data_IF_759510057229
#
_entry.id   IF_759510057229
#
_cell.length_a   1.000
_cell.length_b   1.000
_cell.length_c   1.000
_cell.angle_alpha   90.00
_cell.angle_beta   90.00
_cell.angle_gamma   90.00
#
_symmetry.space_group_name_H-M   'P 1'
#
loop_
_entity.id
_entity.type
_entity.pdbx_description
1 polymer ?
#
# COMPACT_ATOMS: atom_id res chain seq x y z
N UNK A 1 52.24 -24.47 -15.92
CA UNK A 1 50.98 -25.06 -15.74
C UNK A 1 50.91 -24.76 -14.23
N UNK A 2 49.78 -24.26 -14.23
CA UNK A 2 49.29 -23.65 -13.18
C UNK A 2 47.67 -23.52 -12.66
N UNK A 3 46.91 -24.67 -11.72
CA UNK A 3 45.77 -25.01 -11.72
C UNK A 3 45.06 -24.01 -10.82
N UNK A 4 43.69 -23.27 -11.43
CA UNK A 4 43.14 -23.07 -10.66
C UNK A 4 42.35 -23.53 -9.92
N UNK A 5 41.93 -23.21 -8.52
CA UNK A 5 41.30 -24.00 -7.76
C UNK A 5 39.73 -23.25 -7.80
N UNK A 6 38.55 -23.84 -8.85
CA UNK A 6 37.55 -23.00 -8.48
C UNK A 6 36.61 -23.41 -7.32
N UNK A 7 36.42 -21.82 -6.13
CA UNK A 7 35.97 -21.99 -5.01
C UNK A 7 34.35 -22.37 -5.38
N UNK A 8 34.07 -23.72 -4.76
CA UNK A 8 32.89 -23.93 -4.70
C UNK A 8 31.65 -23.34 -3.33
N UNK A 9 30.79 -22.69 -4.08
CA UNK A 9 29.65 -22.14 -3.28
C UNK A 9 28.85 -23.20 -2.48
N UNK A 10 28.68 -23.59 -1.08
CA UNK A 10 27.62 -24.11 -0.41
C UNK A 10 26.39 -23.76 -1.49
N UNK A 11 25.74 -25.26 -1.61
CA UNK A 11 24.21 -25.46 -2.46
C UNK A 11 23.11 -24.88 -0.73
N UNK A 12 22.19 -23.83 -1.33
CA UNK A 12 21.26 -23.57 -0.34
C UNK A 12 20.31 -24.67 -0.83
N UNK A 13 19.91 -25.70 0.68
CA UNK A 13 18.76 -26.40 0.67
C UNK A 13 17.34 -25.69 1.10
N UNK A 14 16.11 -26.03 0.40
CA UNK A 14 15.07 -24.89 0.49
C UNK A 14 14.24 -25.09 1.49
N UNK A 15 14.25 -26.26 2.03
CA UNK A 15 13.58 -26.52 3.42
C UNK A 15 13.96 -25.64 4.66
N UNK A 16 13.47 -24.60 5.26
CA UNK A 16 12.95 -24.62 6.62
C UNK A 16 12.93 -23.01 6.36
N UNK A 17 11.88 -22.82 5.92
CA UNK A 17 10.80 -21.11 6.72
C UNK A 17 11.06 -21.08 7.92
N UNK A 18 12.20 -20.13 8.21
CA UNK A 18 12.29 -18.92 9.80
C UNK A 18 11.16 -19.49 10.74
N UNK A 19 11.13 -19.45 11.70
CA UNK A 19 10.09 -18.90 12.37
C UNK A 19 9.72 -17.63 12.33
N UNK A 20 8.14 -17.30 12.41
CA UNK A 20 7.68 -15.56 12.66
C UNK A 20 8.35 -14.92 13.64
N UNK A 21 9.65 -14.64 13.40
CA UNK A 21 10.37 -13.31 14.29
C UNK A 21 9.30 -12.49 14.73
N UNK A 22 8.91 -13.09 15.66
CA UNK A 22 8.18 -11.56 16.72
C UNK A 22 9.04 -10.98 17.27
N UNK A 23 9.24 -9.29 17.23
CA UNK A 23 10.17 -8.23 18.06
C UNK A 23 10.20 -8.52 18.96
N UNK A 24 11.23 -8.45 19.95
CA UNK A 24 11.17 -8.57 21.42
C UNK A 24 11.59 -6.66 21.40
N UNK A 25 9.99 -6.64 22.03
CA UNK A 25 10.00 -5.03 22.68
C UNK A 25 10.96 -5.05 24.02
N UNK A 26 11.48 -3.65 23.33
CA UNK A 26 12.39 -3.23 24.61
C UNK A 26 11.71 -2.32 25.78
N UNK A 27 11.55 -2.66 26.46
CA UNK A 27 10.42 -2.31 27.92
C UNK A 27 11.63 -0.83 28.34
N UNK A 28 10.60 -0.03 27.99
CA UNK A 28 10.51 1.29 28.77
C UNK A 28 9.91 1.04 30.07
N UNK A 29 10.31 1.11 31.24
CA UNK A 29 9.81 1.31 32.58
C UNK A 29 8.26 1.88 32.22
N UNK A 30 7.34 1.20 33.43
CA UNK A 30 5.90 1.77 33.63
C UNK A 30 6.00 2.47 34.00
N UNK A 31 5.64 4.23 33.14
CA UNK A 31 5.06 5.34 33.26
C UNK A 31 3.24 4.81 32.68
N UNK A 32 2.57 4.59 33.45
CA UNK A 32 1.21 4.54 33.03
C UNK A 32 0.79 5.21 31.75
N UNK A 33 0.57 4.76 30.60
CA UNK A 33 0.41 5.34 29.18
C UNK A 33 -0.42 6.11 29.32
N UNK A 34 -0.49 7.19 28.65
CA UNK A 34 -1.12 8.35 28.82
C UNK A 34 -2.61 7.83 28.23
N UNK A 35 -3.88 7.67 28.77
CA UNK A 35 -4.87 7.55 28.30
C UNK A 35 -5.94 8.46 27.30
N UNK A 36 -5.22 9.54 27.00
CA UNK A 36 -5.29 10.70 25.83
C UNK A 36 -4.69 11.19 25.32
N UNK A 37 -4.63 11.23 23.79
CA UNK A 37 -3.98 11.96 23.13
C UNK A 37 -4.37 14.32 23.29
N UNK A 38 -3.28 14.23 24.34
CA UNK A 38 -3.19 15.90 24.57
C UNK A 38 -2.20 16.37 24.06
N UNK A 39 -2.29 17.58 23.34
CA UNK A 39 -1.07 18.22 23.06
C UNK A 39 -1.77 20.14 23.79
N UNK A 40 -0.70 20.76 23.73
CA UNK A 40 -0.50 21.73 24.41
C UNK A 40 -0.01 21.72 26.04
N UNK A 41 0.16 23.14 26.69
CA UNK A 41 0.52 22.96 27.71
C UNK A 41 0.22 24.60 28.70
N UNK A 42 -0.27 25.15 29.67
CA UNK A 42 -0.50 26.51 30.55
C UNK A 42 -1.98 26.17 30.09
N UNK A 43 -2.51 27.21 29.41
CA UNK A 43 -3.69 27.81 29.57
C UNK A 43 -4.79 27.24 28.53
N UNK A 44 -4.34 26.54 27.30
CA UNK A 44 -5.46 25.66 26.31
C UNK A 44 -4.26 24.07 26.24
N UNK A 45 -5.12 23.55 25.78
CA UNK A 45 -5.12 21.82 25.65
C UNK A 45 -6.25 21.27 23.92
N UNK A 46 -5.70 20.94 23.71
CA UNK A 46 -5.88 19.96 22.75
C UNK A 46 -6.31 18.69 22.89
N UNK A 47 -7.41 18.24 23.10
CA UNK A 47 -7.56 16.62 23.43
C UNK A 47 -8.13 15.78 22.11
N UNK A 48 -7.66 15.39 21.99
CA UNK A 48 -8.22 14.18 20.31
C UNK A 48 -8.99 13.32 21.40
N UNK A 49 -9.19 12.87 21.90
CA UNK A 49 -9.67 11.46 22.85
C UNK A 49 -8.78 10.66 23.11
N UNK A 50 -9.12 9.94 23.59
CA UNK A 50 -8.65 8.36 24.44
C UNK A 50 -7.86 7.64 23.06
N UNK A 51 -6.92 7.40 23.61
CA UNK A 51 -5.69 5.94 22.98
C UNK A 51 -6.22 4.32 22.81
N UNK A 52 -7.21 4.85 21.89
CA UNK A 52 -7.66 3.79 21.63
C UNK A 52 -6.75 2.37 20.53
N UNK A 53 -6.21 3.22 19.69
CA UNK A 53 -4.83 2.73 18.99
C UNK A 53 -3.31 2.45 20.08
N UNK A 54 -2.63 1.89 19.44
CA UNK A 54 -1.11 1.97 19.77
C UNK A 54 -0.55 2.54 18.84
N UNK A 55 -0.72 3.98 18.68
CA UNK A 55 -0.36 4.63 17.55
C UNK A 55 0.94 5.80 18.57
N UNK A 56 1.38 6.63 17.79
CA UNK A 56 1.82 8.11 18.36
C UNK A 56 0.58 9.00 18.18
N UNK A 57 0.33 8.80 17.37
CA UNK A 57 -0.77 9.54 16.87
C UNK A 57 -2.33 9.04 16.98
N UNK A 58 -3.62 10.33 17.39
CA UNK A 58 -4.95 9.57 16.88
C UNK A 58 -5.08 9.04 15.40
N UNK A 59 -5.58 8.02 15.27
CA UNK A 59 -5.37 7.63 13.85
C UNK A 59 -6.93 7.40 13.63
N UNK A 60 -7.78 7.84 12.02
CA UNK A 60 -8.87 7.82 11.71
C UNK A 60 -8.92 6.76 10.37
N UNK A 61 -10.02 6.19 9.98
CA UNK A 61 -10.01 5.93 8.76
C UNK A 61 -10.69 6.48 7.46
N UNK A 62 -11.41 5.50 6.01
CA UNK A 62 -12.15 6.54 5.87
C UNK A 62 -13.73 6.84 6.31
N UNK A 63 -14.21 8.01 5.97
CA UNK A 63 -15.35 8.94 6.65
C UNK A 63 -14.96 9.27 8.42
N UNK A 64 -14.31 8.57 8.68
CA UNK A 64 -13.78 8.92 10.45
C UNK A 64 -13.87 10.13 10.25
N UNK A 65 -14.83 11.01 11.39
CA UNK A 65 -14.21 12.37 11.86
C UNK A 65 -13.65 12.36 12.51
N UNK A 66 -13.03 13.42 12.30
CA UNK A 66 -11.82 14.23 13.33
C UNK A 66 -12.06 14.55 14.58
N UNK A 67 -12.41 14.01 15.03
CA UNK A 67 -13.13 14.73 16.85
C UNK A 67 -12.39 15.00 18.04
N UNK A 68 -12.43 15.74 18.79
CA UNK A 68 -12.03 16.34 20.10
C UNK A 68 -12.59 17.39 20.37
N UNK A 69 -11.75 18.25 21.22
CA UNK A 69 -12.17 19.32 22.06
C UNK A 69 -10.67 20.19 22.40
N UNK A 70 -10.91 21.75 22.44
CA UNK A 70 -10.19 22.91 22.56
C UNK A 70 -10.69 22.76 24.41
N UNK A 71 -9.53 22.65 25.34
CA UNK A 71 -10.34 22.92 26.62
C UNK A 71 -9.12 24.02 27.35
N UNK A 72 -9.41 25.20 28.43
CA UNK A 72 -9.01 26.14 29.01
C UNK A 72 -8.84 25.04 30.40
N UNK A 73 -7.81 24.80 30.80
CA UNK A 73 -7.32 24.65 32.41
C UNK A 73 -7.59 24.96 33.28
N UNK A 74 -6.92 27.11 33.19
CA UNK A 74 -7.28 27.83 33.74
C UNK A 74 -8.01 29.01 32.87
N UNK A 75 -8.49 30.04 33.83
CA UNK A 75 -8.92 31.22 33.25
C UNK A 75 -8.34 32.00 32.45
N UNK A 76 -9.21 32.17 31.86
CA UNK A 76 -8.17 32.75 29.86
C UNK A 76 -8.42 33.56 29.59
N UNK A 77 -8.27 35.22 29.98
CA UNK A 77 -8.70 36.73 29.57
C UNK A 77 -8.25 37.11 27.83
N UNK A 78 -9.53 37.87 27.32
CA UNK A 78 -9.60 38.56 26.72
C UNK A 78 -9.23 37.67 25.10
N UNK A 79 -10.14 36.55 25.12
CA UNK A 79 -10.12 35.27 24.19
C UNK A 79 -11.33 36.23 23.22
N UNK A 80 -10.50 36.11 21.85
CA UNK A 80 -11.62 36.50 20.54
C UNK A 80 -11.95 35.68 19.47
N UNK A 81 -11.22 34.66 19.91
CA UNK A 81 -12.00 33.33 18.70
C UNK A 81 -10.78 32.44 19.07
N UNK A 82 -11.82 31.21 18.94
CA UNK A 82 -11.03 30.12 18.99
C UNK A 82 -11.44 29.39 17.54
N UNK A 83 -10.57 28.89 17.04
CA UNK A 83 -10.65 28.25 15.95
C UNK A 83 -10.05 26.61 15.49
N UNK A 84 -10.55 25.75 14.85
CA UNK A 84 -9.82 24.51 14.74
C UNK A 84 -9.98 24.70 13.23
N UNK A 85 -8.54 24.17 12.65
CA UNK A 85 -8.49 23.85 11.37
C UNK A 85 -7.78 22.51 11.24
N UNK A 86 -7.91 21.73 10.11
CA UNK A 86 -7.39 20.32 9.67
C UNK A 86 -6.86 20.83 8.42
N UNK A 87 -5.90 20.09 8.07
CA UNK A 87 -4.74 20.58 7.33
C UNK A 87 -3.94 19.79 6.77
N UNK A 88 -3.88 18.93 5.22
CA UNK A 88 -3.65 17.87 4.85
C UNK A 88 -2.24 18.11 3.62
N UNK A 89 -1.30 18.12 4.05
CA UNK A 89 0.04 18.09 2.96
C UNK A 89 0.38 17.16 2.85
N UNK A 90 1.48 17.35 1.35
CA UNK A 90 2.35 16.29 0.61
C UNK A 90 3.74 17.62 0.77
N UNK A 91 4.58 16.90 1.72
CA UNK A 91 5.83 17.04 1.51
C UNK A 91 6.81 16.32 0.31
N UNK A 92 7.37 16.69 -0.35
CA UNK A 92 8.48 16.29 -1.27
C UNK A 92 9.70 17.08 -0.60
N UNK A 93 10.85 16.16 -1.01
CA UNK A 93 12.26 16.86 -0.03
C UNK A 93 13.27 15.77 -0.94
N UNK A 94 13.76 16.70 -1.80
CA UNK A 94 15.02 16.12 -2.72
C UNK A 94 16.24 15.63 -2.16
N UNK A 95 16.62 14.93 -2.26
CA UNK A 95 18.36 14.62 -1.67
C UNK A 95 19.12 14.56 -2.48
N UNK A 96 20.53 15.31 -2.73
CA UNK A 96 21.83 15.63 -3.69
C UNK A 96 22.75 14.96 -2.52
N UNK A 97 23.49 14.00 -2.74
CA UNK A 97 24.79 13.22 -2.32
C UNK A 97 24.59 13.51 -0.33
N UNK A 98 23.11 12.91 -0.15
CA UNK A 98 23.00 12.83 0.84
C UNK A 98 22.52 13.50 1.95
N UNK A 99 22.68 15.32 1.00
CA UNK A 99 21.98 16.61 1.74
C UNK A 99 20.59 16.60 1.13
N UNK A 100 20.06 17.65 2.05
CA UNK A 100 18.85 18.32 1.32
C UNK A 100 19.33 19.25 0.17
N UNK A 101 18.55 19.05 -1.36
CA UNK A 101 18.84 20.02 -1.97
C UNK A 101 17.67 20.94 -2.49
N UNK A 102 16.24 20.22 -2.52
CA UNK A 102 15.49 20.78 -2.40
C UNK A 102 14.08 20.59 -1.22
N UNK A 103 12.99 20.88 -1.64
CA UNK A 103 11.79 20.69 -0.83
C UNK A 103 10.77 21.57 -1.24
N UNK A 104 9.52 20.87 -1.59
CA UNK A 104 8.30 21.49 -2.37
C UNK A 104 7.09 20.74 -1.21
N UNK A 105 6.47 22.10 -0.52
CA UNK A 105 4.95 21.52 0.46
C UNK A 105 4.22 22.22 -0.36
N UNK A 106 3.05 20.87 -0.71
CA UNK A 106 2.02 21.47 -1.20
C UNK A 106 0.41 20.95 -0.25
N UNK A 107 -0.26 22.11 0.36
CA UNK A 107 -1.45 21.75 0.91
C UNK A 107 -2.94 20.85 -0.37
N UNK A 108 -2.99 20.18 0.75
CA UNK A 108 -3.84 19.34 -0.26
C UNK A 108 -5.62 19.85 -0.08
N UNK A 109 -5.84 19.53 1.17
CA UNK A 109 -6.83 20.28 1.53
C UNK A 109 -6.53 21.49 2.85
N UNK A 110 -7.53 22.13 3.43
CA UNK A 110 -7.95 22.62 4.80
C UNK A 110 -9.30 23.01 4.68
N UNK A 111 -9.82 22.25 6.19
CA UNK A 111 -10.84 22.24 6.89
C UNK A 111 -10.85 23.00 7.76
N UNK A 112 -11.60 24.52 8.22
CA UNK A 112 -11.84 25.07 9.09
C UNK A 112 -12.87 25.37 9.89
N UNK A 113 -13.61 25.23 11.43
CA UNK A 113 -14.24 25.57 11.57
C UNK A 113 -14.00 26.73 13.30
N UNK A 114 -15.25 27.64 12.98
CA UNK A 114 -14.61 28.60 15.05
C UNK A 114 -15.67 27.35 15.31
N UNK A 115 -15.07 27.66 16.46
CA UNK A 115 -15.77 27.01 17.70
C UNK A 115 -15.92 28.17 18.95
N UNK A 116 -15.42 29.33 18.45
CA UNK A 116 -16.09 30.48 19.64
C UNK A 116 -15.77 31.82 19.18
N UNK A 117 -16.37 32.66 18.78
CA UNK A 117 -16.05 34.00 18.76
C UNK A 117 -17.10 35.52 19.02
N UNK A 118 -16.85 35.81 20.15
CA UNK A 118 -17.42 36.51 20.52
C UNK A 118 -17.56 37.90 20.34
N UNK A 119 -18.37 38.60 20.34
CA UNK A 119 -18.91 40.46 19.51
C UNK A 119 -18.25 41.45 20.58
N UNK A 120 -17.85 40.31 21.36
CA UNK A 120 -16.47 41.51 22.28
C UNK A 120 -15.09 40.16 23.14
N UNK A 121 -13.98 40.97 23.34
CA UNK A 121 -13.41 40.28 23.94
C UNK A 121 -13.83 39.56 25.58
N UNK A 122 -13.65 38.10 25.10
CA UNK A 122 -14.66 37.69 26.82
C UNK A 122 -13.44 36.78 27.79
N UNK A 123 -12.98 36.79 28.52
CA UNK A 123 -12.81 36.09 29.81
C UNK A 123 -13.22 34.86 29.77
N UNK A 124 -12.58 33.63 29.64
CA UNK A 124 -13.10 32.01 29.33
C UNK A 124 -12.89 31.56 31.17
N UNK A 125 -13.92 30.73 31.30
CA UNK A 125 -13.47 30.37 32.80
C UNK A 125 -12.82 29.02 33.03
N UNK A 126 -12.22 28.80 34.21
CA UNK A 126 -11.56 27.45 34.12
C UNK A 126 -12.76 26.75 33.63
N UNK A 127 -12.05 25.59 33.06
CA UNK A 127 -12.47 24.20 32.25
C UNK A 127 -13.66 25.46 31.14
N UNK A 128 -13.47 25.54 30.86
CA UNK A 128 -14.13 26.03 29.47
C UNK A 128 -13.36 24.84 28.28
N UNK A 129 -14.22 24.69 27.84
CA UNK A 129 -14.57 23.41 26.73
C UNK A 129 -15.54 23.30 25.26
N UNK A 130 -14.51 23.54 24.36
CA UNK A 130 -15.06 23.48 23.03
C UNK A 130 -14.78 21.97 22.33
N UNK A 131 -16.13 21.61 22.26
CA UNK A 131 -15.94 20.60 21.43
C UNK A 131 -16.06 20.42 19.90
N UNK A 132 -15.17 20.10 18.62
CA UNK A 132 -15.36 20.50 17.31
C UNK A 132 -15.48 18.32 16.64
N UNK A 133 -15.48 18.40 15.47
CA UNK A 133 -16.03 17.69 14.41
C UNK A 133 -15.77 17.86 13.50
N UNK A 134 -14.68 17.62 12.75
CA UNK A 134 -13.97 18.08 11.05
C UNK A 134 -13.93 16.84 10.31
N UNK A 135 -14.85 17.10 9.58
CA UNK A 135 -15.16 15.69 8.20
C UNK A 135 -13.41 15.86 7.36
N UNK A 136 -13.25 14.92 7.01
CA UNK A 136 -12.13 14.85 5.98
C UNK A 136 -12.87 14.56 4.67
N UNK A 137 -12.13 15.06 3.82
CA UNK A 137 -12.97 15.21 2.12
C UNK A 137 -12.49 14.09 1.54
N UNK A 138 -13.69 13.19 1.11
CA UNK A 138 -13.71 12.10 0.15
C UNK A 138 -12.43 12.18 -1.18
N UNK A 139 -12.24 13.20 -1.64
CA UNK A 139 -11.65 13.43 -2.87
C UNK A 139 -10.98 15.30 -2.57
N UNK A 140 -10.17 14.97 -2.96
CA UNK A 140 -9.04 16.46 -3.20
C UNK A 140 -8.77 17.18 -4.61
N UNK A 141 -8.77 17.98 -4.67
CA UNK A 141 -8.82 18.59 -5.94
C UNK A 141 -7.02 19.37 -6.34
N UNK A 142 -6.69 18.54 -7.16
CA UNK A 142 -5.32 18.79 -7.85
C UNK A 142 -5.52 19.17 -9.67
N UNK A 143 -4.86 20.33 -9.30
CA UNK A 143 -5.04 20.99 -10.83
C UNK A 143 -6.17 20.36 -11.92
N UNK A 144 -7.21 20.65 -11.14
CA UNK A 144 -8.82 20.43 -11.58
C UNK A 144 -9.25 19.22 -11.25
N UNK A 145 -8.41 17.88 -11.14
CA UNK A 145 -9.25 16.72 -11.19
C UNK A 145 -9.17 16.26 -9.78
N UNK A 146 -10.19 15.03 -9.39
CA UNK A 146 -10.70 14.94 -8.40
C UNK A 146 -10.00 13.30 -7.76
N UNK A 147 -8.72 13.50 -6.86
CA UNK A 147 -8.44 12.19 -6.46
C UNK A 147 -8.69 11.82 -5.12
N UNK A 148 -9.19 10.46 -4.49
CA UNK A 148 -8.98 10.09 -3.25
C UNK A 148 -8.07 10.55 -2.27
N UNK A 149 -8.16 10.60 -1.08
CA UNK A 149 -7.73 11.19 -0.24
C UNK A 149 -6.26 10.24 0.15
N UNK A 150 -5.08 10.87 0.13
CA UNK A 150 -3.84 9.74 0.46
C UNK A 150 -3.75 8.95 1.50
N UNK A 151 -2.99 8.15 2.09
CA UNK A 151 -2.86 7.73 3.40
C UNK A 151 -1.64 8.36 4.11
N UNK A 152 -2.19 8.31 5.47
CA UNK A 152 -0.48 9.33 5.92
C UNK A 152 0.44 7.97 5.46
N UNK A 153 2.02 8.98 5.16
CA UNK A 153 3.19 8.05 4.99
C UNK A 153 4.03 8.71 4.68
N UNK A 154 5.08 7.88 4.97
CA UNK A 154 6.50 8.23 3.89
C UNK A 154 7.10 7.38 3.34
N UNK A 155 7.76 7.94 1.93
CA UNK A 155 7.71 7.29 0.97
C UNK A 155 9.04 7.62 0.78
N UNK A 156 10.24 6.68 0.30
CA UNK A 156 11.54 6.62 0.23
C UNK A 156 11.93 6.29 -1.29
N UNK A 157 13.24 7.36 -1.99
CA UNK A 157 13.81 6.81 -3.09
C UNK A 157 14.86 7.00 -3.29
N UNK A 158 15.83 6.61 -3.78
CA UNK A 158 17.19 7.11 -3.59
C UNK A 158 17.63 8.91 -4.37
N UNK A 159 17.29 9.66 -3.75
CA UNK A 159 17.19 11.09 -4.05
C UNK A 159 16.14 11.97 -3.97
N UNK A 160 14.82 11.33 -3.39
CA UNK A 160 13.55 11.82 -3.23
C UNK A 160 12.85 11.26 -2.05
N UNK A 161 12.02 11.88 -1.12
CA UNK A 161 11.55 11.33 -0.10
C UNK A 161 9.73 12.18 -0.33
N UNK A 162 8.72 11.42 -0.18
CA UNK A 162 7.54 11.82 -0.38
C UNK A 162 6.98 11.46 1.26
N UNK A 163 6.11 12.30 1.88
CA UNK A 163 5.51 12.51 3.41
C UNK A 163 4.24 13.05 3.05
N UNK A 164 3.35 12.15 3.23
CA UNK A 164 1.70 12.77 3.48
C UNK A 164 1.31 12.88 4.77
N UNK A 165 1.00 14.13 5.22
CA UNK A 165 1.06 14.42 6.92
C UNK A 165 -0.62 15.08 6.70
N UNK A 166 -1.39 14.82 8.26
CA UNK A 166 -2.28 15.15 8.43
C UNK A 166 -2.06 15.93 9.99
N UNK A 167 -2.78 17.40 9.75
CA UNK A 167 -2.71 18.23 11.02
C UNK A 167 -3.84 19.06 11.48
N UNK A 168 -3.73 19.19 12.88
CA UNK A 168 -5.13 19.92 13.80
C UNK A 168 -4.44 20.85 14.05
N UNK A 169 -5.07 21.83 13.93
CA UNK A 169 -4.18 23.10 14.18
C UNK A 169 -5.38 23.85 15.47
N UNK A 170 -5.33 24.01 16.27
CA UNK A 170 -6.26 25.15 17.33
C UNK A 170 -5.32 26.01 17.03
N UNK A 171 -6.09 27.25 16.57
CA UNK A 171 -5.60 28.59 17.37
C UNK A 171 -6.63 29.39 18.32
N UNK A 172 -6.06 30.16 19.02
CA UNK A 172 -6.56 30.98 19.88
C UNK A 172 -6.03 32.35 20.04
N UNK A 173 -6.84 33.16 19.20
CA UNK A 173 -6.76 34.59 19.11
C UNK A 173 -7.07 35.34 20.94
N UNK A 174 -6.43 36.36 21.07
CA UNK A 174 -7.01 37.45 22.13
C UNK A 174 -6.26 38.39 21.42
N UNK A 175 -7.14 39.29 22.82
CA UNK A 175 -7.04 40.76 22.39
C UNK A 175 -5.97 41.66 23.93
N UNK A 176 -4.86 42.19 22.90
CA UNK A 176 -4.28 43.03 24.57
C UNK A 176 -2.83 42.12 24.74
N UNK A 177 -2.27 42.38 25.89
CA UNK A 177 -0.87 41.48 26.12
C UNK A 177 -1.18 40.10 25.92
N UNK A 178 -1.84 39.84 25.60
CA UNK A 178 -2.26 37.97 25.97
C UNK A 178 -1.27 37.63 24.40
N UNK A 179 -0.40 36.50 24.40
CA UNK A 179 0.36 36.16 23.16
C UNK A 179 -0.90 35.30 22.86
N UNK A 180 -0.99 35.11 21.14
CA UNK A 180 -1.54 34.41 20.22
C UNK A 180 -1.32 32.92 20.62
N UNK A 181 -1.85 31.96 21.18
CA UNK A 181 -1.32 30.81 20.98
C UNK A 181 -1.88 29.35 20.32
N UNK A 182 -1.17 29.06 19.56
CA UNK A 182 -1.41 27.62 18.59
C UNK A 182 -1.06 26.64 19.07
N UNK A 183 -1.85 25.51 19.24
CA UNK A 183 -1.68 24.48 19.28
C UNK A 183 -1.83 23.19 18.00
N UNK A 184 -0.52 22.32 17.87
CA UNK A 184 -0.53 21.04 16.70
C UNK A 184 -0.56 20.31 17.22
N UNK A 185 -1.44 18.96 16.24
CA UNK A 185 -1.67 17.73 16.52
C UNK A 185 -1.41 17.16 15.36
N UNK A 186 -0.74 16.12 15.17
CA UNK A 186 -0.45 15.08 13.86
C UNK A 186 -1.81 14.37 14.09
N UNK A 187 -2.20 13.97 12.48
CA UNK A 187 -3.34 12.81 13.06
C UNK A 187 -2.89 11.70 11.77
N UNK A 188 -3.30 10.80 11.95
CA UNK A 188 -3.35 9.53 10.97
C UNK A 188 -4.10 9.50 10.34
N UNK A 189 -4.08 9.37 8.97
CA UNK A 189 -5.43 8.61 7.71
C UNK A 189 -5.33 7.66 7.54
N UNK A 190 -5.80 6.98 7.64
CA UNK A 190 -5.51 5.52 6.75
C UNK A 190 -6.98 4.84 6.56
N UNK A 191 -7.12 4.84 6.00
CA UNK A 191 -8.02 4.26 4.47
C UNK A 191 -7.99 3.14 4.76
N UNK A 192 -9.26 2.46 5.57
CA UNK A 192 -9.72 1.11 4.84
C UNK A 192 -10.38 0.97 3.68
N UNK A 193 -9.99 0.14 2.29
CA UNK A 193 -10.21 0.23 1.12
C UNK A 193 -10.36 -1.25 0.74
N UNK A 194 -12.23 -1.25 0.30
CA UNK A 194 -12.30 -3.28 -0.09
C UNK A 194 -11.94 -3.28 -1.10
N UNK A 195 -11.98 -4.32 -1.47
CA UNK A 195 -11.92 -5.44 -2.74
C UNK A 195 -13.28 -6.19 -3.26
N UNK A 196 -13.52 -6.05 -4.44
CA UNK A 196 -14.43 -6.45 -5.17
C UNK A 196 -14.88 -8.44 -4.40
N UNK A 197 -16.17 -8.86 -4.09
CA UNK A 197 -15.57 -9.75 -4.14
C UNK A 197 -14.98 -11.02 -5.18
N UNK A 198 -13.87 -11.31 -4.87
CA UNK A 198 -13.21 -12.37 -5.67
C UNK A 198 -13.14 -13.30 -4.73
N UNK A 199 -14.05 -14.86 -5.18
CA UNK A 199 -13.82 -16.22 -4.99
C UNK A 199 -12.44 -16.72 -5.33
N UNK A 200 -11.66 -17.10 -4.36
CA UNK A 200 -10.32 -17.96 -5.00
C UNK A 200 -10.91 -18.84 -6.18
N UNK A 201 -10.38 -19.32 -7.22
CA UNK A 201 -10.56 -20.18 -8.13
C UNK A 201 -10.13 -21.29 -7.42
N UNK A 202 -10.76 -21.97 -6.52
CA UNK A 202 -10.53 -23.27 -5.96
C UNK A 202 -10.49 -24.11 -7.19
N UNK A 203 -9.28 -25.05 -6.74
CA UNK A 203 -9.15 -26.46 -7.13
C UNK A 203 -9.92 -26.51 -9.21
N UNK A 204 -9.36 -26.20 -9.66
CA UNK A 204 -9.22 -26.57 -11.24
C UNK A 204 -10.78 -26.35 -11.32
N UNK A 205 -11.75 -25.68 -11.09
CA UNK A 205 -13.14 -25.34 -11.36
C UNK A 205 -13.14 -24.50 -13.06
N UNK A 206 -13.89 -25.32 -13.96
CA UNK A 206 -13.85 -25.01 -14.97
C UNK A 206 -14.36 -23.24 -15.08
N UNK A 207 -14.96 -22.66 -15.80
CA UNK A 207 -15.72 -21.90 -16.35
C UNK A 207 -17.06 -22.64 -16.27
N UNK A 208 -17.47 -23.79 -16.59
CA UNK A 208 -18.91 -24.08 -15.88
C UNK A 208 -19.27 -24.60 -14.71
N UNK A 209 -18.23 -24.83 -14.03
CA UNK A 209 -18.29 -25.15 -12.49
C UNK A 209 -18.42 -23.45 -11.63
N UNK A 210 -17.46 -22.37 -12.25
CA UNK A 210 -17.84 -20.96 -11.56
C UNK A 210 -18.98 -21.06 -11.70
N UNK A 211 -20.12 -21.42 -13.06
CA UNK A 211 -21.45 -20.98 -12.78
C UNK A 211 -22.27 -21.87 -12.20
N UNK A 212 -22.01 -22.97 -12.03
CA UNK A 212 -22.42 -24.13 -10.84
C UNK A 212 -22.66 -23.16 -9.41
N UNK A 213 -21.55 -22.60 -8.93
CA UNK A 213 -21.05 -22.20 -7.60
C UNK A 213 -21.53 -20.58 -8.09
N UNK A 214 -21.99 -19.86 -8.72
CA UNK A 214 -22.21 -18.49 -8.98
C UNK A 214 -21.20 -17.95 -8.64
N UNK A 215 -20.24 -18.11 -8.85
CA UNK A 215 -18.89 -17.58 -8.49
C UNK A 215 -19.08 -16.69 -9.80
N UNK A 216 -18.06 -15.43 -9.40
CA UNK A 216 -18.30 -13.94 -10.21
C UNK A 216 -17.18 -14.50 -10.67
N UNK A 217 -17.42 -14.36 -12.18
CA UNK A 217 -15.86 -14.28 -12.98
C UNK A 217 -15.43 -12.96 -13.47
N UNK A 218 -16.29 -11.93 -13.64
CA UNK A 218 -16.39 -11.12 -14.05
C UNK A 218 -15.29 -9.83 -13.83
N UNK A 219 -14.38 -10.42 -13.11
CA UNK A 219 -13.04 -9.65 -12.18
C UNK A 219 -11.79 -10.38 -12.54
N UNK A 220 -12.36 -11.70 -13.51
CA UNK A 220 -10.78 -12.13 -13.20
C UNK A 220 -10.55 -11.73 -14.83
N UNK A 221 -9.52 -11.28 -15.57
CA UNK A 221 -8.52 -11.19 -16.68
C UNK A 221 -8.08 -11.98 -16.87
N UNK A 222 -8.40 -12.81 -18.20
CA UNK A 222 -7.59 -13.28 -19.16
C UNK A 222 -6.53 -12.64 -20.09
N UNK A 223 -4.74 -12.67 -19.99
CA UNK A 223 -3.96 -12.16 -20.75
C UNK A 223 -2.92 -13.19 -21.36
N UNK A 224 -3.36 -12.94 -22.53
CA UNK A 224 -2.09 -13.99 -23.61
C UNK A 224 -0.59 -13.01 -23.05
N UNK A 225 -0.03 -14.26 -22.95
CA UNK A 225 1.17 -13.58 -22.41
C UNK A 225 2.41 -13.79 -24.17
N UNK A 226 2.78 -12.43 -24.15
CA UNK A 226 3.95 -12.37 -25.50
C UNK A 226 5.62 -13.29 -25.53
N UNK A 227 5.33 -13.84 -26.33
CA UNK A 227 6.35 -14.72 -26.39
C UNK A 227 7.67 -13.53 -26.62
N UNK A 228 8.78 -14.15 -26.23
CA UNK A 228 9.97 -13.31 -26.04
C UNK A 228 11.11 -14.12 -26.63
N UNK A 229 11.63 -14.49 -27.46
CA UNK A 229 12.69 -14.51 -28.43
C UNK A 229 14.25 -13.87 -28.33
N UNK A 230 15.38 -14.60 -28.00
CA UNK A 230 16.44 -13.91 -28.13
C UNK A 230 16.67 -13.27 -29.40
N UNK A 231 17.85 -12.26 -29.31
CA UNK A 231 18.26 -11.38 -30.46
C UNK A 231 18.69 -12.01 -31.13
N UNK A 232 19.63 -13.42 -31.33
CA UNK A 232 19.89 -14.07 -31.92
C UNK A 232 19.14 -14.82 -32.86
N UNK A 233 17.46 -14.83 -31.94
CA UNK A 233 16.79 -15.90 -33.33
C UNK A 233 15.76 -15.34 -33.89
N UNK A 234 15.23 -13.69 -33.64
CA UNK A 234 14.79 -12.72 -34.34
C UNK A 234 14.92 -12.75 -35.75
N UNK A 235 13.45 -13.29 -36.31
CA UNK A 235 13.22 -13.56 -37.54
C UNK A 235 12.82 -14.89 -37.88
N UNK A 236 13.28 -15.61 -37.22
CA UNK A 236 13.35 -16.84 -37.61
C UNK A 236 12.08 -17.54 -37.29
N UNK A 237 10.86 -18.11 -38.10
CA UNK A 237 10.03 -18.29 -37.52
C UNK A 237 9.77 -20.14 -36.66
N UNK A 238 9.35 -19.68 -35.57
CA UNK A 238 9.37 -20.87 -34.59
C UNK A 238 8.74 -21.60 -35.05
N UNK A 239 9.65 -22.77 -34.90
CA UNK A 239 9.00 -24.49 -35.09
C UNK A 239 7.85 -25.01 -34.47
N UNK A 240 7.71 -24.54 -33.75
CA UNK A 240 5.98 -24.82 -32.55
C UNK A 240 5.94 -23.91 -32.02
N UNK A 241 4.61 -23.02 -32.15
CA UNK A 241 3.93 -22.31 -31.51
C UNK A 241 3.57 -22.29 -30.21
N UNK A 242 4.15 -22.04 -29.21
CA UNK A 242 4.33 -21.92 -27.48
C UNK A 242 3.44 -20.90 -27.10
N UNK A 243 1.60 -20.99 -27.11
CA UNK A 243 1.04 -20.05 -25.90
C UNK A 243 1.14 -20.46 -24.55
N UNK A 244 1.01 -19.03 -23.94
CA UNK A 244 0.59 -18.91 -22.68
C UNK A 244 0.05 -17.96 -22.47
N UNK A 245 -1.04 -17.90 -21.25
CA UNK A 245 -1.95 -17.31 -21.03
C UNK A 245 -1.97 -17.11 -18.99
N UNK A 246 -2.14 -16.09 -18.77
CA UNK A 246 -2.21 -15.94 -17.32
C UNK A 246 -3.95 -15.30 -16.76
N UNK A 247 -4.39 -15.89 -16.16
CA UNK A 247 -5.35 -15.43 -15.51
C UNK A 247 -5.60 -15.23 -13.90
N UNK A 248 -5.73 -14.06 -13.59
CA UNK A 248 -5.71 -13.66 -12.40
C UNK A 248 -7.10 -12.19 -12.03
N UNK A 249 -7.52 -12.09 -11.09
CA UNK A 249 -8.13 -10.88 -10.88
C UNK A 249 -7.58 -8.96 -10.73
N UNK A 250 -8.52 -8.79 -11.10
CA UNK A 250 -8.06 -7.36 -11.24
C UNK A 250 -7.65 -6.35 -10.31
N UNK A 251 -7.99 -6.66 -9.44
CA UNK A 251 -8.50 -6.38 -7.83
C UNK A 251 -8.04 -7.59 -6.73
N UNK A 252 -7.38 -7.39 -5.39
CA UNK A 252 -7.40 -8.28 -4.13
C UNK A 252 -7.20 -7.37 -3.54
N UNK A 253 -6.98 -7.53 -1.71
CA UNK A 253 -6.89 -7.57 -0.72
C UNK A 253 -5.32 -7.98 -0.18
N UNK A 254 -4.45 -7.14 0.36
CA UNK A 254 -3.25 -7.32 1.24
C UNK A 254 -3.27 -8.32 2.29
N UNK A 255 -4.36 -9.34 2.87
CA UNK A 255 -4.81 -10.36 3.70
C UNK A 255 -5.36 -11.56 3.19
N UNK A 256 -5.36 -12.11 3.96
CA UNK A 256 -6.27 -13.55 3.56
C UNK A 256 -7.66 -13.36 3.17
N UNK A 257 -8.16 -14.38 1.75
CA UNK A 257 -7.46 -15.37 1.16
C UNK A 257 -5.83 -14.20 0.09
N UNK A 258 -4.94 -14.87 -0.26
CA UNK A 258 -4.16 -14.70 -1.43
C UNK A 258 -4.50 -14.23 -2.45
N UNK A 259 -3.80 -13.13 -3.36
CA UNK A 259 -4.42 -13.34 -4.55
C UNK A 259 -4.08 -14.86 -5.12
N UNK A 260 -5.14 -15.52 -5.82
CA UNK A 260 -4.62 -16.71 -6.91
C UNK A 260 -4.66 -16.20 -8.22
N UNK A 261 -4.17 -17.11 -8.85
CA UNK A 261 -3.48 -17.36 -10.13
C UNK A 261 -3.94 -18.60 -11.10
N UNK A 262 -4.31 -18.49 -12.32
CA UNK A 262 -3.91 -19.58 -13.28
C UNK A 262 -3.17 -19.28 -14.67
N UNK A 263 -1.91 -20.22 -14.80
CA UNK A 263 -1.36 -20.09 -15.53
C UNK A 263 -1.87 -21.35 -16.85
N UNK A 264 -1.68 -21.09 -17.84
CA UNK A 264 -1.82 -22.07 -19.02
C UNK A 264 -1.10 -21.91 -20.06
N UNK A 265 -0.46 -22.97 -20.59
CA UNK A 265 0.50 -23.04 -21.25
C UNK A 265 0.22 -24.30 -22.47
N UNK A 266 0.16 -23.97 -23.93
CA UNK A 266 -0.19 -24.94 -24.76
C UNK A 266 0.59 -24.82 -26.01
N UNK A 267 0.97 -26.16 -26.78
CA UNK A 267 1.68 -26.01 -28.28
C UNK A 267 0.41 -27.17 -28.62
N UNK A 268 0.38 -27.03 -30.22
CA UNK A 268 -0.23 -28.06 -30.99
C UNK A 268 -0.14 -29.25 -30.89
N UNK A 269 -0.47 -30.08 -30.98
CA UNK A 269 -0.91 -31.77 -30.47
C UNK A 269 0.09 -32.34 -31.48
N UNK A 270 0.31 -31.68 -33.16
CA UNK A 270 1.40 -32.77 -33.64
C UNK A 270 2.46 -32.26 -33.35
N UNK A 271 3.05 -31.59 -32.01
CA UNK A 271 4.42 -30.36 -32.02
C UNK A 271 5.00 -32.03 -31.96
N UNK A 272 6.10 -32.36 -32.17
CA UNK A 272 7.53 -32.85 -31.88
C UNK A 272 7.28 -33.74 -30.29
N UNK A 273 7.54 -34.86 -30.01
CA UNK A 273 7.90 -35.52 -28.29
C UNK A 273 8.76 -34.68 -27.61
N UNK A 274 9.67 -33.93 -28.50
CA UNK A 274 10.69 -33.41 -27.78
C UNK A 274 10.20 -32.01 -27.40
N UNK A 275 9.49 -31.11 -27.58
CA UNK A 275 8.60 -30.12 -27.76
C UNK A 275 8.09 -30.02 -26.43
N UNK A 276 7.40 -31.47 -26.07
CA UNK A 276 6.27 -31.61 -25.31
C UNK A 276 7.13 -31.72 -23.88
N UNK A 277 8.28 -32.44 -24.30
CA UNK A 277 9.35 -32.20 -22.89
C UNK A 277 9.65 -30.88 -22.49
N UNK A 278 9.95 -29.70 -23.68
CA UNK A 278 10.37 -28.86 -23.40
C UNK A 278 9.60 -28.15 -22.70
N UNK A 279 8.61 -28.29 -22.57
CA UNK A 279 6.75 -27.44 -22.32
C UNK A 279 7.09 -27.77 -20.56
N UNK A 280 7.40 -28.88 -20.03
CA UNK A 280 7.60 -29.32 -18.73
C UNK A 280 8.63 -28.42 -18.09
N UNK A 281 9.79 -28.77 -19.02
CA UNK A 281 10.83 -28.05 -18.16
C UNK A 281 11.18 -26.55 -18.17
N UNK A 282 10.20 -25.76 -18.66
CA UNK A 282 9.86 -24.32 -18.37
C UNK A 282 10.23 -24.10 -16.61
N UNK A 283 10.77 -23.06 -16.40
CA UNK A 283 10.83 -22.39 -15.05
C UNK A 283 9.62 -21.34 -14.72
N UNK A 284 9.06 -21.33 -13.96
CA UNK A 284 7.81 -20.42 -14.10
C UNK A 284 8.18 -19.67 -12.66
N UNK A 285 8.03 -18.37 -12.88
CA UNK A 285 8.23 -17.48 -11.22
C UNK A 285 7.35 -16.08 -11.53
N UNK A 286 6.35 -16.14 -10.12
CA UNK A 286 5.60 -14.86 -10.18
C UNK A 286 5.77 -14.30 -9.06
N UNK A 287 5.97 -12.87 -8.99
CA UNK A 287 5.93 -11.88 -7.97
C UNK A 287 5.13 -11.25 -8.17
N UNK A 288 4.55 -10.85 -6.40
CA UNK A 288 3.69 -9.90 -6.66
C UNK A 288 4.48 -8.63 -6.35
N UNK A 289 5.00 -7.18 -6.83
CA UNK A 289 5.18 -6.36 -6.98
C UNK A 289 4.89 -5.15 -6.84
N UNK A 290 5.49 -4.26 -5.72
CA UNK A 290 5.03 -2.77 -5.65
C UNK A 290 6.31 -1.68 -5.98
N UNK A 291 5.66 -0.99 -6.59
CA UNK A 291 6.30 -0.07 -7.15
C UNK A 291 5.55 1.77 -6.56
N UNK A 292 6.38 2.17 -6.08
CA UNK A 292 6.04 3.56 -5.26
C UNK A 292 6.91 4.73 -6.74
N UNK A 293 6.04 5.74 -7.09
CA UNK A 293 6.26 6.56 -8.03
C UNK A 293 5.96 7.84 -7.64
N UNK A 294 7.13 9.10 -7.40
CA UNK A 294 7.53 9.84 -6.71
C UNK A 294 7.93 11.44 -7.63
N UNK A 295 6.69 11.75 -8.07
CA UNK A 295 7.51 13.28 -9.23
C UNK A 295 8.16 14.21 -8.51
N UNK A 296 9.51 14.71 -8.91
CA UNK A 296 10.39 15.52 -8.32
C UNK A 296 10.90 16.23 -9.58
N UNK A 297 10.95 17.71 -9.13
CA UNK A 297 11.72 18.48 -10.02
C UNK A 297 11.59 18.07 -12.29
N UNK A 298 10.59 17.83 -12.03
CA UNK A 298 9.63 17.85 -13.71
C UNK A 298 10.21 15.94 -14.08
N UNK A 299 10.78 15.30 -13.35
CA UNK A 299 10.90 13.81 -14.05
C UNK A 299 9.73 13.17 -12.66
N UNK A 300 9.86 11.74 -12.61
CA UNK A 300 9.53 10.94 -12.03
C UNK A 300 10.54 9.52 -11.40
N UNK A 301 10.14 9.66 -10.51
CA UNK A 301 11.41 8.70 -9.56
C UNK A 301 10.93 7.61 -8.85
N UNK A 302 11.21 6.10 -9.49
CA UNK A 302 9.95 5.10 -9.30
C UNK A 302 11.03 3.53 -8.93
N UNK A 303 10.81 3.20 -7.60
CA UNK A 303 11.36 1.89 -7.03
C UNK A 303 10.27 1.42 -6.76
N UNK A 304 10.87 -0.14 -7.72
CA UNK A 304 10.14 -1.29 -6.90
C UNK A 304 10.55 -2.10 -5.75
N UNK A 305 9.81 -2.99 -5.15
CA UNK A 305 9.50 -4.09 -4.06
C UNK A 305 9.18 -5.59 -4.30
N UNK A 306 9.71 -6.51 -4.01
CA UNK A 306 8.74 -7.81 -3.94
C UNK A 306 8.26 -7.83 -2.62
N UNK A 307 7.14 -7.83 -2.57
CA UNK A 307 6.50 -7.55 -1.41
C UNK A 307 6.00 -9.34 -1.46
N UNK A 308 5.39 -9.92 -2.12
CA UNK A 308 5.39 -11.70 -2.44
C UNK A 308 5.62 -12.26 -3.57
N UNK A 309 5.29 -13.45 -3.01
CA UNK A 309 5.94 -14.36 -3.69
C UNK A 309 4.97 -15.63 -4.18
N UNK A 310 5.09 -16.34 -5.34
CA UNK A 310 4.11 -17.48 -5.94
C UNK A 310 3.91 -18.45 -5.20
N UNK A 311 3.31 -19.10 -4.34
CA UNK A 311 2.81 -20.57 -4.00
C UNK A 311 2.02 -21.02 -4.78
N UNK A 312 2.62 -22.24 -5.57
CA UNK A 312 1.51 -23.13 -6.58
C UNK A 312 1.55 -24.33 -5.58
N UNK A 313 -0.43 -24.55 -6.28
CA UNK A 313 -1.13 -26.12 -5.01
C UNK A 313 -1.45 -26.82 -5.77
N UNK A 314 -1.70 -26.72 -7.31
CA UNK A 314 -2.31 -27.93 -8.17
C UNK A 314 -1.25 -27.45 -9.46
N UNK A 315 -1.14 -28.09 -10.39
CA UNK A 315 -0.05 -28.31 -11.41
C UNK A 315 -1.01 -29.76 -12.24
N UNK A 316 -1.64 -29.71 -13.60
CA UNK A 316 -1.95 -30.62 -14.22
C UNK A 316 -0.91 -30.40 -15.53
N UNK A 317 -0.76 -31.06 -16.06
CA UNK A 317 -0.19 -31.34 -17.13
C UNK A 317 -0.24 -32.55 -18.39
N UNK A 318 -0.58 -32.35 -19.68
CA UNK A 318 -0.51 -32.89 -20.65
C UNK A 318 0.30 -33.02 -21.68
N UNK A 319 0.40 -33.89 -22.36
CA UNK A 319 1.65 -33.84 -23.57
C UNK A 319 1.90 -32.37 -24.33
N UNK A 320 0.66 -31.85 -24.46
CA UNK A 320 0.42 -30.98 -25.33
C UNK A 320 0.35 -29.50 -24.09
N UNK A 321 -0.22 -29.65 -23.24
CA UNK A 321 -0.68 -28.30 -22.41
C UNK A 321 0.22 -28.31 -20.79
N UNK A 322 0.22 -27.60 -19.93
CA UNK A 322 0.20 -27.33 -18.93
C UNK A 322 0.00 -26.47 -17.91
N UNK A 323 -1.13 -26.65 -17.64
CA UNK A 323 -1.67 -25.60 -16.33
C UNK A 323 -1.17 -25.53 -14.86
N UNK A 324 -1.20 -24.57 -14.19
CA UNK A 324 -0.71 -24.23 -12.79
C UNK A 324 -1.75 -23.35 -12.13
N UNK A 325 -1.73 -23.76 -10.85
CA UNK A 325 -2.81 -23.15 -9.71
C UNK A 325 -2.05 -22.34 -9.17
N UNK A 326 -1.99 -21.77 -8.49
CA UNK A 326 -1.34 -20.80 -7.23
C UNK A 326 -1.80 -19.45 -6.98
N UNK A 327 -1.43 -19.30 -5.75
CA UNK A 327 -1.64 -18.06 -4.91
C UNK A 327 -0.08 -16.93 -4.91
N UNK A 328 -0.31 -15.77 -4.42
CA UNK A 328 0.39 -14.61 -4.25
C UNK A 328 -0.19 -14.21 -3.21
N UNK A 329 0.72 -14.29 -2.13
CA UNK A 329 0.39 -13.35 -0.46
C UNK A 329 1.67 -12.37 -0.07
N UNK A 330 0.63 -11.24 0.48
CA UNK A 330 1.35 -10.33 0.98
C UNK A 330 1.96 -11.01 2.57
N UNK A 331 3.49 -10.42 2.88
CA UNK A 331 4.07 -10.61 3.76
C UNK A 331 3.19 -10.27 4.54
N UNK A 332 2.86 -9.38 5.56
CA UNK A 332 1.91 -9.33 5.96
C UNK A 332 0.33 -8.16 5.82
N UNK A 333 -0.48 -8.71 6.41
CA UNK A 333 -2.08 -8.64 6.20
C UNK A 333 -1.97 -6.91 6.56
N UNK A 334 -2.86 -6.10 5.39
CA UNK A 334 -2.92 -4.89 5.55
C UNK A 334 -2.48 -3.76 5.89
N UNK A 335 -1.35 -4.10 5.15
CA UNK A 335 0.05 -3.07 5.43
C UNK A 335 0.24 -2.75 3.70
N UNK A 336 -0.82 -3.38 2.85
CA UNK A 336 -0.52 -2.72 1.45
C UNK A 336 -1.39 -1.86 0.67
N UNK A 337 -2.11 -0.69 0.53
CA UNK A 337 -2.68 -0.70 -0.98
C UNK A 337 -2.42 0.18 -1.72
N UNK A 338 -2.99 0.14 -2.90
CA UNK A 338 -2.85 0.79 -4.28
C UNK A 338 -3.50 2.78 -4.10
N UNK A 339 -2.91 3.52 -4.19
CA UNK A 339 -3.83 4.39 -4.65
C UNK A 339 -2.65 5.28 -5.56
N UNK A 340 -2.99 6.56 -5.92
CA UNK A 340 -2.51 7.49 -6.80
C UNK A 340 -3.28 8.94 -6.27
N UNK A 341 -2.29 9.86 -6.03
CA UNK A 341 -2.35 11.43 -5.88
C UNK A 341 -1.84 11.91 -7.19
N UNK A 342 -2.49 12.21 -8.44
CA UNK A 342 -2.42 13.03 -9.49
C UNK A 342 -0.96 12.72 -9.98
N UNK A 343 -0.32 11.45 -9.94
CA UNK A 343 0.94 11.32 -9.79
C UNK A 343 2.47 11.73 -9.29
N UNK A 344 1.60 12.92 -8.60
CA UNK A 344 2.58 13.42 -7.46
C UNK A 344 3.41 12.24 -6.56
N UNK A 345 2.56 11.22 -6.24
CA UNK A 345 3.08 10.16 -5.27
C UNK A 345 1.98 9.07 -6.17
N UNK A 346 2.25 7.75 -6.40
CA UNK A 346 1.92 6.64 -6.20
C UNK A 346 2.35 5.35 -5.71
N UNK A 347 1.73 4.64 -5.35
CA UNK A 347 1.82 3.25 -5.09
C UNK A 347 0.84 2.31 -5.66
N UNK A 348 1.22 1.39 -6.10
CA UNK A 348 0.69 0.43 -7.00
C UNK A 348 1.09 -0.50 -7.30
N UNK A 349 1.21 -1.65 -7.70
CA UNK A 349 1.02 -3.09 -7.06
C UNK A 349 0.83 -3.97 -9.01
N UNK A 350 1.56 -4.97 -9.30
CA UNK A 350 1.83 -5.65 -10.24
C UNK A 350 2.07 -7.36 -9.67
N UNK A 351 1.10 -7.98 -11.06
CA UNK A 351 1.96 -9.29 -10.84
C UNK A 351 3.17 -9.54 -12.16
N UNK A 352 4.37 -9.81 -11.80
CA UNK A 352 5.66 -9.90 -12.24
C UNK A 352 6.16 -11.61 -12.70
N UNK A 353 4.97 -11.89 -13.91
CA UNK A 353 5.26 -13.05 -14.17
C UNK A 353 6.45 -13.44 -14.99
N UNK A 354 7.66 -14.53 -15.10
CA UNK A 354 8.63 -14.76 -15.75
C UNK A 354 8.24 -16.05 -15.63
N UNK A 355 8.62 -16.59 -17.30
CA UNK A 355 8.45 -17.96 -17.50
C UNK A 355 9.64 -18.27 -18.34
N UNK A 356 10.58 -19.09 -17.93
CA UNK A 356 12.40 -19.01 -18.83
C UNK A 356 11.94 -20.10 -18.77
N UNK A 357 12.97 -20.74 -20.07
CA UNK A 357 13.58 -22.58 -20.75
C UNK A 357 14.49 -22.24 -19.48
N UNK A 358 14.61 -23.50 -19.83
CA UNK A 358 16.30 -23.91 -18.80
C UNK A 358 17.62 -23.29 -20.00
N UNK A 359 18.54 -23.44 -19.25
CA UNK A 359 19.38 -22.74 -20.44
C UNK A 359 20.19 -23.43 -21.99
N UNK A 360 19.61 -24.79 -21.78
CA UNK A 360 19.92 -25.46 -22.96
C UNK A 360 18.83 -25.62 -24.13
N UNK A 361 17.94 -24.60 -23.86
CA UNK A 361 16.64 -24.86 -24.87
C UNK A 361 16.01 -23.20 -24.68
N UNK A 362 17.05 -22.35 -24.00
CA UNK A 362 16.73 -20.51 -24.09
C UNK A 362 17.09 -20.50 -25.65
N UNK A 363 17.62 -21.34 -26.51
CA UNK A 363 17.49 -20.96 -28.45
C UNK A 363 16.14 -22.09 -29.34
N UNK A 364 15.79 -22.42 -28.41
CA UNK A 364 14.66 -23.69 -29.01
C UNK A 364 13.07 -23.37 -28.61
N UNK A 365 13.15 -22.82 -27.01
CA UNK A 365 11.79 -22.39 -26.60
C UNK A 365 11.77 -20.44 -26.27
N UNK A 366 10.71 -19.71 -26.73
CA UNK A 366 10.19 -18.38 -25.88
C UNK A 366 10.15 -18.39 -24.26
N UNK A 367 10.73 -17.37 -23.98
CA UNK A 367 10.48 -16.55 -22.79
C UNK A 367 9.43 -16.15 -22.66
N UNK A 368 8.55 -15.81 -21.58
CA UNK A 368 7.79 -15.11 -21.36
C UNK A 368 7.42 -14.16 -20.10
N UNK A 369 7.70 -12.48 -20.48
CA UNK A 369 7.57 -11.68 -19.52
C UNK A 369 6.62 -10.86 -19.54
N UNK A 370 5.92 -10.40 -18.57
CA UNK A 370 4.68 -10.13 -18.19
C UNK A 370 4.30 -9.02 -17.17
N UNK A 371 3.95 -7.84 -17.06
CA UNK A 371 3.50 -7.29 -15.77
C UNK A 371 2.18 -7.07 -15.92
N UNK A 372 1.43 -7.58 -14.92
CA UNK A 372 -0.17 -7.11 -15.09
C UNK A 372 -0.29 -6.41 -13.59
N UNK A 373 -0.93 -5.18 -13.67
CA UNK A 373 -1.25 -4.20 -13.16
C UNK A 373 -2.39 -5.24 -12.03
N UNK A 374 -2.25 -4.61 -10.75
CA UNK A 374 -3.32 -5.41 -10.02
C UNK A 374 -3.74 -4.22 -9.21
N UNK A 375 -4.70 -4.14 -8.47
CA UNK A 375 -5.39 -2.97 -7.47
C UNK A 375 -5.95 -3.40 -6.25
N UNK A 376 -4.33 -3.01 -5.34
CA UNK A 376 -5.06 -3.75 -4.32
C UNK A 376 -5.01 -2.88 -3.10
N UNK A 377 -5.99 -3.61 -1.95
CA UNK A 377 -7.14 -2.92 -0.92
C UNK A 377 -6.63 -3.58 0.55
N UNK A 378 -6.73 -2.37 1.46
CA UNK A 378 -6.92 -3.27 2.73
C UNK A 378 -7.23 -4.63 3.07
N UNK A 379 -8.26 -4.46 2.82
CA UNK A 379 -9.09 -5.50 3.61
C UNK A 379 -10.25 -6.07 2.51
N UNK A 380 -10.63 -7.44 3.18
CA UNK A 380 -11.56 -8.19 2.23
C UNK A 380 -12.93 -7.49 1.80
N UNK A 381 -13.67 -8.04 1.00
CA UNK A 381 -15.20 -7.71 0.56
C UNK A 381 -16.12 -8.20 1.87
N UNK A 382 -15.90 -8.82 3.18
CA UNK A 382 -16.75 -9.08 3.88
C UNK A 382 -17.74 -7.78 4.27
N UNK A 383 -19.17 -8.24 3.69
CA UNK A 383 -19.97 -7.02 4.09
C UNK A 383 -20.41 -6.88 5.42
N UNK A 384 -20.77 -7.38 6.64
CA UNK A 384 -21.19 -8.13 7.45
C UNK A 384 -20.26 -7.53 8.61
N UNK A 385 -19.25 -7.12 9.14
CA UNK A 385 -18.51 -7.13 10.10
C UNK A 385 -18.91 -5.17 10.74
N UNK A 386 -19.47 -4.64 11.29
CA UNK A 386 -19.42 -3.51 11.90
C UNK A 386 -18.49 -3.13 13.03
N UNK A 387 -17.66 -4.56 13.23
CA UNK A 387 -15.95 -4.09 14.09
C UNK A 387 -14.94 -3.90 12.71
N UNK A 388 -15.30 -3.71 11.98
CA UNK A 388 -14.49 -3.22 10.78
C UNK A 388 -14.44 -2.15 10.50
N UNK A 389 -15.52 -1.10 10.75
CA UNK A 389 -15.32 0.36 10.61
C UNK A 389 -13.87 1.28 11.48
N UNK A 390 -13.17 2.13 11.09
CA UNK A 390 -11.87 2.53 11.69
C UNK A 390 -10.89 2.43 10.50
N UNK A 391 -9.97 2.65 11.65
CA UNK A 391 -8.28 2.73 10.71
C UNK A 391 -7.56 1.63 10.51
N UNK A 392 -7.14 1.46 9.16
CA UNK A 392 -6.42 0.51 8.26
C UNK A 392 -4.93 0.75 9.12
N UNK A 393 -5.23 -0.20 10.52
CA UNK A 393 -3.44 0.12 11.33
C UNK A 393 -2.30 -1.03 10.19
N UNK A 394 -2.77 -1.90 9.56
CA UNK A 394 -1.90 -2.65 9.08
C UNK A 394 -0.93 -1.22 8.03
N UNK A 395 -1.74 -0.31 7.51
CA UNK A 395 -0.87 1.15 6.92
C UNK A 395 0.44 1.83 7.41
N UNK A 396 0.05 1.57 9.13
CA UNK A 396 0.98 2.60 9.48
C UNK A 396 2.70 1.36 9.90
N UNK A 397 3.37 1.99 8.55
CA UNK A 397 4.32 0.96 9.42
C UNK A 397 5.15 1.53 10.61
N UNK A 398 5.43 0.82 11.61
CA UNK A 398 6.57 1.32 12.18
C UNK A 398 7.50 1.03 11.34
N UNK A 399 8.51 1.95 11.42
CA UNK A 399 9.66 1.57 11.32
C UNK A 399 10.26 1.01 12.42
N UNK A 400 10.28 -0.75 12.31
CA UNK A 400 11.14 -1.16 12.97
C UNK A 400 12.47 -0.56 13.22
N UNK A 401 13.35 -0.53 14.64
CA UNK A 401 14.36 0.45 14.73
C UNK A 401 15.38 -0.57 13.90
N UNK A 402 15.81 -0.39 13.50
CA UNK A 402 16.77 -1.79 12.47
C UNK A 402 18.13 -1.31 13.88
#
# INVERSE_FOLDING_TARGET
>A
MATQDVEVLPAYSPESLPPLYTPRSHDAGPSKPRQHYLFGGGKACLDLGPRVHDTPHPAYGKNDPVEGRVFFPARTPKVTRVTVKLEATLLHLVTERGLPAGHDERVLFTVERELFAPAQPTELDAAASFPFSLDLPDLVDIDGEHFPLPPSGKWFHPGVVAEVSYRVTADISRKGLGRHERLEADVLYLPKTRAVKVLPMSWGLSPNDAKREHIDMTNWATIPLKPHWPKALAGREPAVPLTAELRLPSCFFSGYPPLSFHIHLEIPEDAPHHAQVDLHALSIDIHLVRQVSIAARGGASTTESIVGKMCVYTERSTPTSRDIWGKIGCAVDGQEASWNLAKLVQVMHAAKVDIRPPPHLEHTVPSFMHRQRVWMNTDDWADDAPEREGPALGLYRRLAAI
#
